data_IF_237603491404
#
_entry.id   IF_237603491404
#
_cell.length_a   1.000
_cell.length_b   1.000
_cell.length_c   1.000
_cell.angle_alpha   90.00
_cell.angle_beta   90.00
_cell.angle_gamma   90.00
#
_symmetry.space_group_name_H-M   'P 1'
#
loop_
_entity.id
_entity.type
_entity.pdbx_description
1 polymer ?
#
# COMPACT_ATOMS: atom_id res chain seq x y z
N UNK A 1 8.14 12.50 0.85
CA UNK A 1 8.85 12.87 -0.12
C UNK A 1 8.03 12.90 -1.38
N UNK A 2 8.57 13.80 -2.38
CA UNK A 2 7.85 13.90 -3.83
C UNK A 2 8.07 12.71 -4.29
N UNK A 3 7.34 12.09 -5.09
CA UNK A 3 7.10 10.94 -6.03
C UNK A 3 7.88 11.46 -7.18
N UNK A 4 7.65 10.40 -8.22
CA UNK A 4 8.24 10.64 -9.43
C UNK A 4 7.33 11.64 -10.36
N UNK A 5 6.66 11.71 -9.82
CA UNK A 5 5.59 12.74 -10.61
C UNK A 5 5.78 14.23 -9.86
N UNK A 6 5.48 14.22 -8.71
CA UNK A 6 5.84 15.40 -7.15
C UNK A 6 4.77 15.22 -6.90
N UNK A 7 3.90 13.89 -6.48
CA UNK A 7 2.62 13.63 -5.75
C UNK A 7 3.33 13.44 -4.41
N UNK A 8 3.56 14.37 -3.73
CA UNK A 8 3.51 14.14 -1.92
C UNK A 8 3.10 12.58 -1.41
N UNK A 9 4.15 11.83 -0.98
CA UNK A 9 3.80 10.54 -0.17
C UNK A 9 4.29 11.01 1.28
N UNK A 10 3.78 10.65 2.56
CA UNK A 10 4.16 10.26 3.43
C UNK A 10 4.97 8.83 3.94
N UNK A 11 5.80 9.39 5.04
CA UNK A 11 6.59 8.39 5.06
C UNK A 11 7.06 8.04 6.57
N UNK A 12 6.56 6.87 7.32
CA UNK A 12 7.15 6.66 8.17
C UNK A 12 7.74 5.97 9.12
N UNK A 13 9.00 6.13 10.13
CA UNK A 13 10.09 5.13 9.70
C UNK A 13 10.28 5.13 11.44
N UNK A 14 10.75 3.75 11.84
CA UNK A 14 10.95 3.42 13.17
C UNK A 14 12.15 2.59 13.35
N UNK A 15 13.14 2.67 14.19
CA UNK A 15 14.62 1.68 14.38
C UNK A 15 15.43 2.48 13.32
N UNK A 16 16.70 1.42 13.45
CA UNK A 16 17.42 1.86 12.76
C UNK A 16 17.69 0.38 12.57
N UNK A 17 18.95 0.76 11.54
CA UNK A 17 19.93 -0.42 11.10
C UNK A 17 19.36 -0.81 10.07
N UNK A 18 18.81 -2.17 8.90
CA UNK A 18 18.92 -2.47 7.84
C UNK A 18 17.51 -2.69 7.34
N UNK A 19 17.38 -1.41 6.26
CA UNK A 19 16.04 -1.23 6.00
C UNK A 19 15.28 -2.27 5.53
N UNK A 20 13.44 -2.16 6.31
CA UNK A 20 12.94 -2.66 5.81
C UNK A 20 11.55 -2.15 5.06
N UNK A 21 11.26 -2.15 3.95
CA UNK A 21 10.43 -1.29 3.16
C UNK A 21 8.96 -1.85 3.49
N UNK A 22 7.90 -1.47 3.83
CA UNK A 22 6.53 -2.08 4.25
C UNK A 22 5.45 -1.77 3.68
N UNK A 23 4.88 -2.30 2.51
CA UNK A 23 3.54 -1.80 1.92
C UNK A 23 2.01 -1.97 2.89
N UNK A 24 1.14 -1.45 2.60
CA UNK A 24 0.26 -2.16 3.69
C UNK A 24 -1.06 -2.20 2.23
N UNK A 25 -2.38 -2.66 2.77
CA UNK A 25 -3.12 -3.03 1.94
C UNK A 25 -4.63 -1.98 1.93
N UNK A 26 -4.93 -2.43 0.97
CA UNK A 26 -6.26 -1.19 0.23
C UNK A 26 -6.85 -0.70 1.51
N UNK A 27 -7.49 0.26 1.41
CA UNK A 27 -7.89 1.54 2.24
C UNK A 27 -7.38 1.37 3.65
N UNK A 28 -5.98 0.76 3.64
CA UNK A 28 -5.45 1.08 5.08
C UNK A 28 -4.52 1.96 5.11
N UNK A 29 -3.49 2.41 6.03
CA UNK A 29 -2.37 3.23 6.16
C UNK A 29 -1.03 2.35 6.76
N UNK A 30 -0.33 3.17 6.58
CA UNK A 30 1.08 2.47 7.40
C UNK A 30 1.03 2.36 9.40
N UNK A 31 -0.14 3.31 9.75
CA UNK A 31 -0.29 3.19 11.04
C UNK A 31 -0.94 2.00 11.39
N UNK A 32 -2.25 1.89 10.56
CA UNK A 32 -3.05 0.30 10.89
C UNK A 32 -2.35 -0.66 10.57
N UNK A 33 -1.54 -1.26 9.57
CA UNK A 33 -1.32 -2.43 9.18
C UNK A 33 0.08 -2.63 10.02
N UNK A 34 1.05 -1.43 10.13
CA UNK A 34 2.54 -1.33 10.91
C UNK A 34 2.38 -0.94 11.69
N UNK A 35 2.30 0.13 12.70
CA UNK A 35 2.48 0.98 13.81
C UNK A 35 1.48 0.20 14.96
N UNK A 36 0.49 0.21 14.79
CA UNK A 36 -0.98 0.36 15.90
C UNK A 36 -0.86 -1.33 16.51
N UNK A 37 0.03 -2.33 15.78
CA UNK A 37 0.02 -3.72 16.10
C UNK A 37 1.16 -4.11 16.76
N UNK A 38 2.13 -2.72 16.69
CA UNK A 38 3.64 -3.52 17.52
C UNK A 38 4.61 -3.96 16.20
N UNK A 39 3.80 -4.17 15.00
CA UNK A 39 4.71 -4.86 13.95
C UNK A 39 6.07 -4.03 13.55
N UNK A 40 6.10 -2.64 13.58
CA UNK A 40 7.29 -1.64 13.05
C UNK A 40 8.14 -2.06 14.70
N UNK A 41 7.17 -1.66 15.77
CA UNK A 41 8.44 -1.83 16.67
C UNK A 41 9.18 -3.37 17.19
N UNK A 42 8.39 -4.35 16.90
CA UNK A 42 9.20 -5.68 16.84
C UNK A 42 10.41 -5.58 15.60
N UNK A 43 9.94 -4.97 14.66
CA UNK A 43 11.15 -5.10 13.50
C UNK A 43 12.59 -4.05 13.96
N UNK A 44 12.06 -2.88 15.02
CA UNK A 44 12.94 -1.99 15.38
C UNK A 44 13.81 -2.68 16.76
N UNK A 45 13.34 -3.02 17.21
CA UNK A 45 13.51 -4.16 18.22
C UNK A 45 14.88 -5.30 18.36
N UNK A 46 14.93 -5.68 16.94
CA UNK A 46 15.14 -6.90 16.00
C UNK A 46 16.47 -6.11 15.23
N UNK A 47 16.73 -4.84 15.66
CA UNK A 47 17.95 -3.97 14.74
C UNK A 47 18.34 -3.83 13.27
N UNK A 48 16.52 -3.81 12.83
CA UNK A 48 15.99 -3.07 11.56
C UNK A 48 15.30 -2.19 11.78
N UNK A 49 15.65 -1.54 10.83
CA UNK A 49 14.68 0.15 10.65
C UNK A 49 13.41 -0.20 9.28
N UNK A 50 12.20 0.11 9.74
CA UNK A 50 10.72 -0.26 9.25
C UNK A 50 10.61 0.94 8.72
N UNK A 51 10.66 1.20 7.59
CA UNK A 51 10.03 2.15 6.15
C UNK A 51 8.69 2.03 5.64
N UNK A 52 7.92 2.83 6.30
CA UNK A 52 6.59 2.40 6.13
C UNK A 52 5.85 3.71 5.46
N UNK A 53 5.82 3.58 3.68
CA UNK A 53 4.68 4.76 3.09
C UNK A 53 3.54 4.61 3.42
N UNK A 54 2.63 6.06 3.50
CA UNK A 54 1.47 5.45 3.25
C UNK A 54 1.08 5.76 1.36
N UNK A 55 0.35 4.93 1.22
CA UNK A 55 0.62 4.56 -0.43
C UNK A 55 -0.19 5.68 -0.81
N UNK A 56 -0.21 6.17 -2.04
CA UNK A 56 -1.19 7.04 -2.99
C UNK A 56 -2.54 6.85 -2.59
N UNK A 57 -3.55 7.93 -2.85
CA UNK A 57 -4.96 8.13 -2.27
C UNK A 57 -5.29 7.48 -0.56
N UNK A 58 -3.92 6.77 -0.01
CA UNK A 58 -4.09 6.43 1.61
C UNK A 58 -3.35 7.39 2.66
N UNK A 59 -4.17 6.73 3.90
CA UNK A 59 -3.41 7.48 4.82
C UNK A 59 -3.27 8.75 4.96
N UNK A 60 -2.16 9.10 5.23
CA UNK A 60 -1.89 10.97 5.07
C UNK A 60 -1.49 11.52 3.94
N UNK A 61 -0.90 10.60 2.96
CA UNK A 61 -0.12 10.67 0.86
C UNK A 61 -1.15 11.54 0.48
N UNK A 62 -1.11 12.58 -0.60
CA UNK A 62 -1.89 12.73 -1.31
C UNK A 62 -2.42 12.59 -2.03
N UNK A 63 -4.31 12.75 -2.72
CA UNK A 63 -4.88 11.84 -2.62
C UNK A 63 -5.89 12.70 -4.13
N UNK A 64 -5.02 12.86 -5.19
CA UNK A 64 -5.32 13.94 -6.07
C UNK A 64 -6.48 13.24 -6.83
N UNK A 65 -7.03 13.80 -7.13
CA UNK A 65 -8.79 13.70 -8.37
C UNK A 65 -8.78 13.75 -9.79
N UNK A 66 -6.93 13.84 -9.55
CA UNK A 66 -6.54 14.01 -11.50
C UNK A 66 -6.24 12.52 -11.53
N UNK A 67 -7.69 11.43 -12.87
CA UNK A 67 -6.83 10.45 -13.52
C UNK A 67 -5.38 10.33 -14.10
N UNK A 68 -5.08 11.39 -14.47
CA UNK A 68 -3.73 11.54 -14.91
C UNK A 68 -2.35 11.17 -13.81
N UNK A 69 -2.78 11.51 -12.22
CA UNK A 69 -2.12 11.23 -11.47
C UNK A 69 -2.42 9.82 -11.02
N UNK A 70 -2.91 9.21 -11.98
CA UNK A 70 -2.91 7.43 -11.59
C UNK A 70 -2.78 6.66 -12.75
N UNK A 71 -1.28 6.38 -13.43
CA UNK A 71 -1.00 5.95 -14.47
C UNK A 71 -1.09 4.76 -14.16
N UNK A 72 -0.76 3.40 -15.06
CA UNK A 72 -0.48 1.97 -14.68
C UNK A 72 0.91 1.90 -14.07
N UNK A 73 0.61 0.89 -12.97
CA UNK A 73 1.74 0.48 -12.22
C UNK A 73 1.80 1.72 -10.98
N UNK A 74 1.08 2.64 -10.84
CA UNK A 74 1.24 4.11 -10.31
C UNK A 74 1.96 3.66 -8.56
N UNK A 75 1.62 2.64 -7.89
CA UNK A 75 1.97 1.60 -6.70
C UNK A 75 3.69 1.53 -6.85
N UNK A 76 4.02 0.70 -8.09
CA UNK A 76 5.13 0.24 -8.19
C UNK A 76 6.34 1.75 -8.64
N UNK A 77 6.07 2.70 -9.31
CA UNK A 77 6.31 3.39 -9.24
C UNK A 77 6.83 4.99 -8.27
N UNK A 78 5.74 4.93 -7.55
CA UNK A 78 6.14 5.48 -5.94
C UNK A 78 7.01 5.11 -5.30
N UNK A 79 7.05 2.95 -4.53
CA UNK A 79 7.70 2.04 -4.38
C UNK A 79 8.94 2.70 -5.25
N UNK A 80 9.16 2.41 -5.98
CA UNK A 80 10.63 2.99 -6.95
C UNK A 80 11.18 4.13 -6.50
N UNK A 81 10.74 5.40 -6.53
CA UNK A 81 10.93 6.53 -6.35
C UNK A 81 11.19 6.81 -5.02
N UNK A 82 10.47 6.04 -4.03
CA UNK A 82 10.55 6.22 -2.37
C UNK A 82 12.37 4.85 -2.16
N UNK A 83 12.60 4.13 -2.91
CA UNK A 83 13.52 3.47 -2.89
C UNK A 83 15.00 4.20 -3.38
N UNK A 84 14.70 4.63 -4.65
CA UNK A 84 16.00 5.93 -5.20
C UNK A 84 16.10 7.05 -4.53
N UNK A 85 14.53 7.97 -3.73
CA UNK A 85 15.05 9.03 -3.37
C UNK A 85 16.01 8.28 -1.92
N UNK A 86 15.87 7.38 -1.18
CA UNK A 86 16.24 7.06 0.12
C UNK A 86 18.28 6.57 -0.02
N UNK A 87 17.83 6.21 -1.45
CA UNK A 87 19.20 5.60 -1.64
C UNK A 87 19.88 4.13 -1.22
N UNK A 88 18.42 3.16 -0.71
CA UNK A 88 18.39 1.95 -0.62
C UNK A 88 18.77 0.71 -1.68
N UNK A 89 20.12 0.45 -1.43
CA UNK A 89 21.05 -0.94 -1.95
C UNK A 89 20.63 -1.99 -1.23
N UNK A 90 20.97 -2.39 0.26
CA UNK A 90 20.73 -3.41 0.71
C UNK A 90 19.47 -3.17 1.80
N UNK A 91 18.45 -3.79 1.24
CA UNK A 91 16.94 -3.89 1.83
C UNK A 91 15.97 -5.10 1.97
N UNK A 92 15.05 -4.82 2.82
CA UNK A 92 14.13 -6.15 2.63
C UNK A 92 12.94 -5.39 2.30
N UNK A 93 12.26 -6.42 1.10
CA UNK A 93 10.57 -5.43 1.03
C UNK A 93 9.99 -6.76 1.12
N UNK A 94 8.92 -5.94 2.08
CA UNK A 94 7.70 -6.64 2.75
C UNK A 94 6.18 -6.24 2.29
N UNK A 95 5.00 -6.65 2.42
CA UNK A 95 3.80 -5.60 2.21
C UNK A 95 2.89 -6.72 2.15
N UNK A 96 1.40 -6.21 2.99
CA UNK A 96 0.33 -6.58 2.67
C UNK A 96 -0.81 -6.91 1.57
N UNK A 97 -1.68 -7.67 1.16
CA UNK A 97 -2.83 -7.80 0.33
C UNK A 97 -2.21 -6.39 -0.67
N UNK A 98 -2.89 -5.41 -1.29
CA UNK A 98 -2.33 -5.00 -2.15
C UNK A 98 -0.97 -4.46 -1.93
N UNK A 99 -0.47 -4.30 -0.81
CA UNK A 99 0.71 -4.11 -0.72
C UNK A 99 1.79 -5.16 -1.12
N UNK A 100 1.20 -6.40 -1.00
CA UNK A 100 2.07 -7.63 -1.19
C UNK A 100 1.96 -7.85 -2.67
N UNK A 101 1.18 -7.25 -3.57
CA UNK A 101 1.02 -7.68 -4.91
C UNK A 101 1.82 -6.59 -6.14
N UNK A 102 1.87 -5.02 -5.13
CA UNK A 102 2.73 -4.49 -5.33
C UNK A 102 4.28 -4.46 -5.18
N UNK A 103 4.52 -4.85 -4.27
CA UNK A 103 5.71 -5.05 -4.13
C UNK A 103 6.64 -7.13 -4.80
N UNK A 104 5.58 -7.53 -5.15
CA UNK A 104 5.76 -8.76 -6.72
C UNK A 104 6.06 -7.52 -8.00
N UNK A 105 5.15 -6.65 -8.32
CA UNK A 105 4.95 -6.14 -8.98
C UNK A 105 6.55 -5.33 -9.46
N UNK A 106 6.76 -4.72 -8.20
CA UNK A 106 8.47 -4.14 -7.99
C UNK A 106 9.07 -4.62 -8.67
N UNK A 107 9.54 -6.11 -7.54
CA UNK A 107 10.75 -6.80 -8.25
C UNK A 107 10.69 -7.57 -9.85
N UNK A 108 9.25 -7.26 -10.27
CA UNK A 108 9.09 -7.44 -11.62
C UNK A 108 9.49 -6.79 -12.33
N UNK A 109 9.51 -5.44 -12.15
CA UNK A 109 9.88 -4.07 -12.33
C UNK A 109 11.69 -3.68 -12.13
N UNK A 110 12.01 -4.67 -11.37
CA UNK A 110 13.63 -4.27 -11.49
C UNK A 110 13.88 -4.12 -10.37
N UNK A 111 13.40 -4.09 -9.13
CA UNK A 111 13.48 -3.85 -7.76
C UNK A 111 14.50 -5.23 -7.24
N UNK A 112 15.59 -5.08 -6.66
CA UNK A 112 16.53 -6.28 -6.05
C UNK A 112 16.07 -6.14 -4.31
N UNK A 113 15.15 -6.40 -3.56
CA UNK A 113 15.29 -6.60 -2.68
C UNK A 113 16.09 -7.85 -1.71
N UNK A 114 16.81 -7.76 -0.89
CA UNK A 114 17.46 -8.80 -0.44
C UNK A 114 16.22 -10.08 0.14
N UNK A 115 15.30 -9.27 0.42
CA UNK A 115 14.24 -10.23 0.92
C UNK A 115 12.89 -9.90 0.36
N UNK A 116 11.83 -10.95 0.23
CA UNK A 116 10.76 -10.59 -0.54
C UNK A 116 9.54 -10.87 0.94
N UNK A 117 9.27 -10.62 1.62
CA UNK A 117 7.77 -10.93 2.74
C UNK A 117 6.67 -10.36 2.31
N UNK A 118 5.84 -11.58 1.53
CA UNK A 118 4.11 -11.38 1.30
C UNK A 118 3.57 -11.49 2.32
N UNK A 119 2.31 -10.95 2.88
CA UNK A 119 1.65 -11.36 3.58
C UNK A 119 -0.12 -10.67 3.23
N UNK A 120 -1.39 -12.20 3.28
CA UNK A 120 -2.23 -11.43 2.82
C UNK A 120 -2.95 -12.18 0.98
N UNK A 121 -1.97 -12.06 0.75
CA UNK A 121 -1.80 -12.65 -1.24
C UNK A 121 -1.32 -13.26 -1.10
N UNK A 122 -1.52 -14.60 -1.93
CA UNK A 122 -1.39 -15.65 -2.35
C UNK A 122 -1.37 -15.84 -3.84
N UNK A 123 -1.05 -16.89 -4.49
CA UNK A 123 -1.24 -16.95 -6.24
C UNK A 123 -2.35 -17.16 -6.39
N UNK A 124 -3.38 -17.56 -6.32
CA UNK A 124 -4.81 -17.16 -6.56
C UNK A 124 -5.24 -15.43 -6.29
N UNK A 125 -4.67 -14.91 -5.82
CA UNK A 125 -5.24 -13.17 -5.28
C UNK A 125 -4.23 -12.73 -6.58
N UNK A 126 -3.13 -13.33 -6.28
CA UNK A 126 -2.30 -12.53 -7.46
C UNK A 126 -3.10 -12.60 -9.33
N UNK A 127 -3.21 -14.11 -9.12
CA UNK A 127 -3.71 -14.42 -10.61
C UNK A 127 -4.86 -13.72 -10.55
N UNK A 128 -6.32 -14.01 -10.15
CA UNK A 128 -7.44 -13.53 -10.21
C UNK A 128 -7.18 -11.44 -9.83
N UNK A 129 -6.46 -10.84 -10.04
CA UNK A 129 -6.14 -9.55 -9.37
C UNK A 129 -7.49 -8.99 -10.13
N UNK A 130 -7.95 -9.10 -11.84
CA UNK A 130 -9.17 -8.48 -12.15
C UNK A 130 -10.17 -8.41 -11.20
N UNK A 131 -10.38 -9.49 -11.12
CA UNK A 131 -12.21 -10.09 -10.53
C UNK A 131 -11.70 -9.74 -9.16
N UNK A 132 -11.29 -9.19 -8.27
CA UNK A 132 -10.48 -8.65 -7.01
C UNK A 132 -10.65 -7.13 -7.10
N UNK A 133 -10.05 -6.60 -8.12
CA UNK A 133 -10.20 -5.05 -8.31
C UNK A 133 -11.42 -4.68 -8.71
N UNK A 134 -12.26 -5.19 -9.34
CA UNK A 134 -13.71 -5.33 -9.97
C UNK A 134 -14.57 -5.38 -8.82
N UNK A 135 -14.29 -6.12 -7.39
CA UNK A 135 -15.47 -6.52 -6.55
C UNK A 135 -15.16 -5.07 -5.71
N UNK A 136 -13.88 -4.66 -5.57
CA UNK A 136 -13.86 -3.25 -4.99
C UNK A 136 -14.39 -2.19 -5.05
N UNK A 137 -13.38 -2.24 -6.69
CA UNK A 137 -14.54 -0.84 -7.28
C UNK A 137 -16.32 -0.99 -7.36
N UNK A 138 -16.27 -1.43 -7.49
CA UNK A 138 -18.61 -1.97 -7.29
C UNK A 138 -18.15 -1.67 -5.58
N UNK A 139 -17.42 -1.81 -4.79
CA UNK A 139 -17.79 -1.37 -3.24
C UNK A 139 -17.53 -0.07 -3.02
N UNK A 140 -16.88 0.60 -3.60
CA UNK A 140 -16.82 1.94 -4.12
C UNK A 140 -17.68 2.82 -4.52
N UNK A 141 -18.22 2.18 -5.77
CA UNK A 141 -19.26 2.67 -6.30
C UNK A 141 -20.52 2.58 -5.99
N UNK A 142 -21.02 1.59 -5.07
CA UNK A 142 -22.33 1.42 -4.00
C UNK A 142 -21.90 1.77 -2.90
N UNK A 143 -21.22 2.31 -2.56
CA UNK A 143 -20.60 2.63 -0.60
C UNK A 143 -21.89 3.28 -0.08
N UNK A 144 -22.57 3.87 -0.37
CA UNK A 144 -23.94 4.33 -0.05
C UNK A 144 -25.22 3.53 0.29
N UNK A 145 -25.34 2.20 -0.72
CA UNK A 145 -26.39 0.98 -0.91
C UNK A 145 -25.77 0.09 0.22
N UNK A 146 -24.34 -0.26 0.43
CA UNK A 146 -24.60 -1.61 1.00
C UNK A 146 -24.88 -1.93 2.80
N UNK A 147 -25.33 -2.79 2.85
CA UNK A 147 -26.46 -3.32 3.86
C UNK A 147 -25.36 -4.17 4.51
N UNK A 148 -25.88 -4.61 5.78
CA UNK A 148 -25.00 -6.32 6.83
C UNK A 148 -25.76 -7.07 5.79
N UNK A 149 -25.31 -7.77 5.33
CA UNK A 149 -25.26 -8.80 4.59
C UNK A 149 -25.04 -9.19 3.19
N UNK A 150 -24.74 -7.76 2.68
CA UNK A 150 -23.90 -7.56 1.28
C UNK A 150 -22.47 -8.55 1.71
N UNK A 151 -21.85 -8.83 0.13
CA UNK A 151 -20.25 -9.52 0.69
C UNK A 151 -19.58 -8.07 0.29
N UNK A 152 -19.47 -6.75 -0.09
CA UNK A 152 -18.88 -6.10 0.55
C UNK A 152 -19.14 -4.85 1.04
N UNK A 153 -19.91 -5.70 2.64
CA UNK A 153 -20.28 -4.74 3.83
C UNK A 153 -18.91 -4.60 4.40
N UNK A 154 -18.05 -5.60 4.82
CA UNK A 154 -17.04 -5.55 5.64
C UNK A 154 -15.90 -4.64 4.85
N UNK A 155 -15.89 -4.16 3.53
CA UNK A 155 -15.08 -3.34 2.91
C UNK A 155 -15.47 -1.97 3.09
N UNK A 156 -16.82 -1.68 2.63
CA UNK A 156 -17.18 -0.34 2.99
C UNK A 156 -17.23 -0.12 4.42
N UNK A 157 -17.34 -0.79 5.46
CA UNK A 157 -17.42 -0.41 7.25
C UNK A 157 -16.12 -0.04 7.07
N UNK A 158 -14.95 -0.73 6.07
CA UNK A 158 -13.35 -0.12 6.69
C UNK A 158 -13.42 0.98 6.20
N UNK A 159 -13.74 0.88 4.75
CA UNK A 159 -13.37 2.13 3.99
C UNK A 159 -13.64 3.25 4.87
N UNK A 160 -15.14 3.33 5.82
CA UNK A 160 -16.35 4.36 6.24
C UNK A 160 -14.72 4.45 7.88
N UNK A 161 -14.73 3.49 8.62
CA UNK A 161 -13.70 3.72 9.91
C UNK A 161 -12.28 4.03 9.09
N UNK A 162 -11.68 4.39 7.92
CA UNK A 162 -10.66 4.88 7.37
C UNK A 162 -10.93 5.85 7.20
N UNK A 163 -11.83 6.44 6.71
CA UNK A 163 -12.32 7.51 5.77
C UNK A 163 -11.37 8.12 4.37
N UNK A 164 -11.55 6.91 3.93
CA UNK A 164 -11.01 6.67 2.93
C UNK A 164 -11.98 7.97 1.97
N UNK A 165 -10.63 8.66 1.16
CA UNK A 165 -11.05 9.04 -0.31
C UNK A 165 -11.69 8.85 -1.27
N UNK A 166 -12.91 8.07 -1.95
CA UNK A 166 -13.76 7.22 -2.54
C UNK A 166 -13.12 8.04 -3.96
N UNK A 167 -13.16 9.04 -4.29
CA UNK A 167 -12.63 9.73 -5.74
C UNK A 167 -11.44 8.92 -6.07
N UNK A 168 -10.24 9.47 -5.27
CA UNK A 168 -9.06 8.62 -5.73
C UNK A 168 -8.65 7.24 -5.25
N UNK A 169 -9.45 6.65 -4.36
CA UNK A 169 -9.75 5.09 -4.68
C UNK A 169 -9.76 4.74 -5.87
N UNK A 170 -11.29 5.14 -6.77
CA UNK A 170 -11.72 4.49 -7.35
C UNK A 170 -10.71 4.94 -8.53
N UNK A 171 -9.94 5.71 -8.59
CA UNK A 171 -8.61 6.10 -9.59
C UNK A 171 -7.32 5.27 -9.79
N UNK A 172 -7.10 4.48 -8.44
CA UNK A 172 -5.93 3.62 -7.90
C UNK A 172 -6.09 2.31 -8.76
#
# INVERSE_FOLDING_TARGET
FASFDGTELAVHRLGAGRPVVLLHGLFSDARTNWIRFGHAQRLADAGLEAIMPDLRAHGTSARPHDPGAYPEDVLVKDAQALVAYLGLADYDLGGFSLGARTAVRCVVAGLTPRRLVLAGMGLEGLAGWELRAAFFIDAIDRFDQVRPGDPAFLAVSFMKTQKVDRVAARLL
#
